data_IF_957627045151
#
_entry.id   IF_957627045151
#
_cell.length_a   1.000
_cell.length_b   1.000
_cell.length_c   1.000
_cell.angle_alpha   90.00
_cell.angle_beta   90.00
_cell.angle_gamma   90.00
#
_symmetry.space_group_name_H-M   'P 1'
#
loop_
_entity.id
_entity.type
_entity.pdbx_description
1 polymer ?
#
# COMPACT_ATOMS: atom_id res chain seq x y z
N UNK A 1 -0.15 -15.23 12.47
CA UNK A 1 -0.85 -14.53 11.29
C UNK A 1 -0.53 -13.37 11.75
N UNK A 2 0.23 -12.08 11.32
CA UNK A 2 0.35 -10.78 11.41
C UNK A 2 -0.67 -9.83 11.86
N UNK A 3 -0.70 -9.01 12.86
CA UNK A 3 -1.70 -7.59 13.05
C UNK A 3 -2.17 -7.56 11.69
N UNK A 4 -1.14 -7.05 10.42
CA UNK A 4 -1.77 -6.54 9.45
C UNK A 4 -2.68 -7.78 8.72
N UNK A 5 -2.10 -8.62 8.96
CA UNK A 5 -3.34 -9.58 8.31
C UNK A 5 -4.57 -9.94 8.78
N UNK A 6 -4.74 -9.82 9.83
CA UNK A 6 -5.62 -10.05 10.87
C UNK A 6 -7.09 -8.52 10.62
N UNK A 7 -6.40 -7.48 10.38
CA UNK A 7 -7.03 -6.17 10.61
C UNK A 7 -6.97 -5.69 9.06
N UNK A 8 -6.23 -5.58 8.43
CA UNK A 8 -6.06 -4.62 6.91
C UNK A 8 -7.26 -5.45 5.69
N UNK A 9 -6.54 -6.61 5.77
CA UNK A 9 -6.80 -7.79 4.31
C UNK A 9 -8.40 -8.58 4.45
N UNK A 10 -8.85 -8.63 5.46
CA UNK A 10 -10.67 -8.82 5.04
C UNK A 10 -11.27 -7.57 4.61
N UNK A 11 -10.50 -6.04 4.39
CA UNK A 11 -11.63 -4.92 3.80
C UNK A 11 -11.06 -4.79 2.75
N UNK A 12 -9.90 -5.08 2.55
CA UNK A 12 -9.58 -4.91 0.87
C UNK A 12 -9.87 -6.10 0.22
N UNK A 13 -9.82 -7.26 0.69
CA UNK A 13 -9.06 -8.50 -0.12
C UNK A 13 -10.09 -9.48 0.19
N UNK A 14 -11.64 -8.90 0.41
CA UNK A 14 -13.05 -9.64 0.63
C UNK A 14 -12.99 -9.93 -0.91
N UNK A 15 -13.53 -12.07 -1.35
CA UNK A 15 -13.83 -12.30 -2.62
C UNK A 15 -15.03 -11.37 -2.69
N UNK A 16 -14.83 -11.51 -3.98
CA UNK A 16 -15.29 -9.95 -4.74
C UNK A 16 -15.37 -8.63 -4.47
N UNK A 17 -14.81 -8.06 -4.08
CA UNK A 17 -13.87 -7.13 -3.93
C UNK A 17 -13.39 -6.45 -5.38
N UNK A 18 -13.85 -5.37 -5.41
CA UNK A 18 -13.87 -4.17 -6.89
C UNK A 18 -12.57 -4.72 -8.02
N UNK A 19 -12.02 -4.31 -6.95
CA UNK A 19 -10.33 -3.89 -6.10
C UNK A 19 -9.27 -5.35 -6.61
N UNK A 20 -10.08 -6.39 -6.53
CA UNK A 20 -9.56 -7.24 -5.95
C UNK A 20 -8.51 -8.05 -7.40
N UNK A 21 -8.30 -7.64 -8.17
CA UNK A 21 -7.37 -7.15 -9.40
C UNK A 21 -6.64 -6.89 -9.35
N UNK A 22 -6.31 -5.33 -8.90
CA UNK A 22 -5.13 -5.18 -8.47
C UNK A 22 -4.50 -5.12 -7.63
N UNK A 23 -5.40 -5.81 -6.34
CA UNK A 23 -4.81 -6.39 -5.13
C UNK A 23 -3.46 -7.53 -5.61
N UNK A 24 -2.97 -7.12 -6.19
CA UNK A 24 -1.50 -8.35 -5.89
C UNK A 24 -0.83 -8.01 -4.59
N UNK A 25 -1.28 -6.81 -3.90
CA UNK A 25 -0.60 -6.68 -2.38
C UNK A 25 -1.42 -8.30 -1.53
N UNK A 26 -2.39 -9.01 -1.97
CA UNK A 26 -2.13 -10.35 -1.04
C UNK A 26 -0.96 -11.07 -1.77
N UNK A 27 0.01 -11.19 -2.45
CA UNK A 27 1.04 -11.83 -2.50
C UNK A 27 2.24 -11.11 -2.31
N UNK A 28 1.81 -9.65 -1.94
CA UNK A 28 2.77 -8.81 -0.98
C UNK A 28 3.87 -9.31 -0.09
N UNK A 29 4.99 -9.41 -0.02
CA UNK A 29 5.63 -10.26 1.66
C UNK A 29 6.15 -9.11 1.94
N UNK A 30 5.33 -9.42 3.39
CA UNK A 30 5.62 -7.98 4.28
C UNK A 30 6.82 -7.93 4.86
N UNK A 31 7.73 -7.34 4.80
CA UNK A 31 9.07 -7.59 5.19
C UNK A 31 9.41 -6.52 6.82
N UNK A 32 8.68 -5.67 6.81
CA UNK A 32 8.54 -5.13 8.22
C UNK A 32 7.24 -4.79 8.54
N UNK A 33 6.89 -4.37 9.49
CA UNK A 33 5.14 -3.88 10.29
C UNK A 33 5.82 -3.60 11.93
N UNK A 34 5.71 -2.31 12.04
CA UNK A 34 5.17 -1.48 12.97
C UNK A 34 4.21 -0.50 12.83
N UNK A 35 4.04 0.39 14.08
CA UNK A 35 3.38 1.42 14.11
C UNK A 35 4.10 2.36 13.25
N UNK A 36 3.14 3.18 12.42
CA UNK A 36 3.81 4.38 11.42
C UNK A 36 4.62 3.97 10.50
N UNK A 37 5.34 2.54 10.45
CA UNK A 37 5.52 2.11 9.59
C UNK A 37 6.16 0.79 8.74
N UNK A 38 5.37 0.80 7.61
CA UNK A 38 5.58 -0.68 6.50
C UNK A 38 6.34 -1.03 5.26
N UNK A 39 6.78 -2.05 5.11
CA UNK A 39 7.82 -2.06 4.34
C UNK A 39 7.55 -3.71 3.77
N UNK A 40 7.29 -3.61 2.20
CA UNK A 40 6.60 -4.90 1.21
C UNK A 40 7.57 -4.91 0.24
N UNK A 41 7.24 -6.17 -0.12
CA UNK A 41 8.28 -6.77 -1.73
C UNK A 41 7.27 -6.81 -2.13
N UNK A 42 7.31 -6.33 -3.66
CA UNK A 42 5.84 -6.69 -4.49
C UNK A 42 6.82 -6.88 -5.83
N UNK A 43 5.94 -7.68 -6.35
CA UNK A 43 6.74 -8.24 -7.75
C UNK A 43 6.19 -7.22 -9.09
N UNK A 44 6.80 -6.65 -9.79
CA UNK A 44 6.76 -5.73 -10.96
C UNK A 44 5.23 -7.04 -12.37
N UNK A 45 4.40 -6.07 -12.09
CA UNK A 45 3.09 -7.02 -12.56
C UNK A 45 3.53 -6.78 -14.33
N UNK A 46 3.16 -8.15 -15.46
CA UNK A 46 3.57 -7.95 -16.08
C UNK A 46 2.69 -7.34 -17.29
N UNK A 47 1.62 -7.30 -16.52
CA UNK A 47 0.47 -6.53 -17.54
C UNK A 47 0.16 -5.26 -17.21
N UNK A 48 1.55 -4.52 -16.29
CA UNK A 48 0.39 -3.00 -16.41
C UNK A 48 2.21 -2.01 -16.54
N UNK A 49 2.80 -2.82 -17.65
CA UNK A 49 4.15 -2.14 -17.80
C UNK A 49 4.08 -1.15 -18.90
N UNK A 50 4.88 -0.34 -19.19
CA UNK A 50 5.03 0.47 -20.47
C UNK A 50 6.06 -0.12 -21.30
N UNK A 51 5.63 0.58 -22.62
CA UNK A 51 6.45 -0.32 -23.31
C UNK A 51 8.04 -0.49 -23.02
N UNK A 52 8.66 0.32 -22.29
CA UNK A 52 10.04 0.07 -22.00
C UNK A 52 10.09 -1.12 -20.94
N UNK A 53 9.08 -1.55 -20.44
CA UNK A 53 8.76 -2.83 -19.51
C UNK A 53 8.92 -2.63 -18.15
N UNK A 54 9.12 -0.98 -17.71
CA UNK A 54 9.09 -0.27 -16.62
C UNK A 54 7.53 -0.18 -15.78
N UNK A 55 7.19 -0.37 -14.81
CA UNK A 55 5.98 0.07 -14.12
C UNK A 55 5.06 1.29 -14.73
N UNK A 56 3.75 1.51 -14.97
CA UNK A 56 3.37 2.80 -15.86
C UNK A 56 3.26 3.66 -14.55
N UNK A 57 3.60 5.13 -14.84
CA UNK A 57 3.58 6.18 -14.00
C UNK A 57 2.69 6.37 -12.74
N UNK A 58 1.28 5.85 -13.83
CA UNK A 58 -0.01 6.02 -12.94
C UNK A 58 -0.05 4.66 -12.05
N UNK A 59 0.15 3.48 -12.18
CA UNK A 59 0.06 2.88 -11.74
C UNK A 59 1.12 2.59 -10.60
N UNK A 60 2.16 3.52 -10.58
CA UNK A 60 2.99 3.85 -9.40
C UNK A 60 2.25 4.62 -8.45
N UNK A 61 1.35 5.59 -8.93
CA UNK A 61 0.38 5.73 -7.76
C UNK A 61 -0.48 5.36 -7.27
N UNK A 62 -0.45 4.02 -7.91
CA UNK A 62 -1.70 3.35 -7.49
C UNK A 62 -1.53 2.60 -6.00
N UNK A 63 0.06 2.19 -6.24
CA UNK A 63 1.18 1.65 -5.25
C UNK A 63 1.14 2.58 -3.98
N UNK A 64 1.42 3.61 -4.37
CA UNK A 64 1.83 4.05 -3.63
C UNK A 64 0.71 4.93 -2.69
N UNK A 65 -0.38 4.75 -2.84
CA UNK A 65 -1.41 5.05 -2.54
C UNK A 65 -2.50 3.73 -1.26
N UNK A 66 -2.34 3.05 -2.08
CA UNK A 66 -2.07 1.39 -0.87
C UNK A 66 -1.20 1.38 -0.01
N UNK A 67 -0.05 1.30 -0.18
CA UNK A 67 0.79 1.19 0.98
C UNK A 67 0.73 2.32 2.25
N UNK A 68 0.28 3.52 1.57
CA UNK A 68 -0.27 4.49 2.43
C UNK A 68 -1.11 4.42 3.31
N UNK A 69 -2.09 3.73 2.77
CA UNK A 69 -3.77 3.09 3.35
C UNK A 69 -2.92 1.93 4.98
N UNK A 70 -2.10 0.92 3.99
CA UNK A 70 -1.30 0.04 5.10
C UNK A 70 -0.69 0.54 6.12
N UNK A 71 0.10 1.40 6.03
CA UNK A 71 0.68 2.30 7.01
C UNK A 71 -0.13 3.08 8.09
N UNK A 72 -0.79 3.87 7.47
CA UNK A 72 -2.19 4.34 8.55
C UNK A 72 -2.54 3.18 9.31
N UNK A 73 -3.11 2.00 8.92
CA UNK A 73 -4.18 1.11 9.40
C UNK A 73 -3.00 0.56 10.62
N UNK A 74 -1.63 0.97 10.47
CA UNK A 74 -0.96 0.01 11.66
C UNK A 74 -0.85 1.23 12.85
N UNK A 75 -2.23 2.48 12.71
CA UNK A 75 -2.45 3.19 14.18
C UNK A 75 -3.07 2.39 15.03
N UNK A 76 -4.14 1.53 14.44
CA UNK A 76 -5.32 1.45 14.81
C UNK A 76 -5.04 -0.39 15.60
N UNK A 77 -5.52 -0.73 16.54
CA UNK A 77 -5.53 -2.03 17.14
C UNK A 77 -7.10 -2.38 17.35
N UNK A 78 -7.39 -3.90 17.89
CA UNK A 78 -8.58 -4.52 17.80
C UNK A 78 -9.59 -3.11 18.76
N UNK A 79 -9.21 -2.45 19.71
CA UNK A 79 -9.68 -1.38 20.50
C UNK A 79 -10.28 -0.62 19.45
N UNK A 80 -9.33 0.00 18.93
CA UNK A 80 -9.71 1.52 18.29
C UNK A 80 -9.95 0.71 16.77
N UNK A 81 -10.83 0.33 16.34
CA UNK A 81 -11.38 -0.28 15.15
C UNK A 81 -11.00 0.96 13.81
N UNK A 82 -10.18 0.06 12.73
CA UNK A 82 -10.18 1.12 11.61
C UNK A 82 -11.49 1.82 11.40
N UNK A 83 -11.62 3.12 11.09
CA UNK A 83 -12.47 3.42 9.81
C UNK A 83 -12.09 3.88 8.72
N UNK A 84 -12.95 3.48 7.78
CA UNK A 84 -12.67 3.67 6.20
C UNK A 84 -11.96 4.80 5.92
N UNK A 85 -11.26 5.11 5.39
CA UNK A 85 -10.34 6.37 4.96
C UNK A 85 -10.20 6.65 3.51
N UNK A 86 -9.77 8.20 3.18
CA UNK A 86 -9.58 8.40 2.10
C UNK A 86 -8.64 9.25 1.79
N UNK A 87 -8.08 9.16 0.46
CA UNK A 87 -6.96 9.93 0.40
C UNK A 87 -7.42 11.27 -0.04
N UNK A 88 -6.81 12.65 0.67
CA UNK A 88 -7.56 13.79 0.55
C UNK A 88 -6.14 14.76 -0.94
N UNK A 89 -4.99 14.03 -0.53
CA UNK A 89 -3.82 14.86 -1.64
C UNK A 89 -2.63 13.75 -1.35
N UNK A 90 -1.96 13.47 -2.48
CA UNK A 90 -1.06 13.09 -3.13
C UNK A 90 -0.15 13.26 -3.78
N UNK A 91 0.84 13.63 -3.55
CA UNK A 91 2.10 14.13 -4.61
C UNK A 91 3.18 13.03 -4.69
N UNK A 92 3.50 12.76 -5.97
CA UNK A 92 4.40 11.86 -6.34
C UNK A 92 5.47 12.31 -7.07
N UNK A 93 6.47 12.45 -6.67
CA UNK A 93 8.07 12.58 -7.35
C UNK A 93 8.47 11.44 -8.10
N UNK A 94 8.83 11.28 -9.51
CA UNK A 94 9.41 10.08 -10.22
C UNK A 94 10.66 10.42 -10.59
N UNK A 95 12.11 9.75 -9.51
CA UNK A 95 13.18 10.35 -9.43
C UNK A 95 13.79 8.92 -10.26
N UNK A 96 13.56 7.80 -10.81
CA UNK A 96 13.67 6.59 -10.95
C UNK A 96 12.48 5.54 -11.47
N UNK A 97 12.50 5.11 -12.59
CA UNK A 97 11.11 4.19 -13.16
C UNK A 97 11.71 3.25 -11.78
N UNK A 98 10.12 2.26 -12.01
CA UNK A 98 10.21 1.38 -11.39
C UNK A 98 9.92 -0.25 -12.02
N UNK A 99 11.34 -1.14 -12.05
CA UNK A 99 11.63 -2.00 -12.56
C UNK A 99 11.81 -3.43 -11.61
N UNK A 100 11.67 -4.59 -12.29
CA UNK A 100 11.52 -5.70 -11.67
C UNK A 100 12.90 -6.81 -11.95
N UNK A 101 12.72 -7.92 -11.31
CA UNK A 101 11.41 -8.56 -11.17
C UNK A 101 10.75 -8.00 -10.02
N UNK A 102 11.26 -7.54 -8.89
CA UNK A 102 10.57 -7.40 -7.72
C UNK A 102 10.94 -5.85 -6.93
N UNK A 103 10.06 -5.04 -6.63
CA UNK A 103 10.45 -3.62 -5.78
C UNK A 103 9.91 -3.77 -4.67
N UNK A 104 10.25 -2.68 -3.52
CA UNK A 104 9.93 -2.43 -2.62
C UNK A 104 8.95 -1.59 -2.28
N UNK A 105 7.88 -1.44 -1.02
CA UNK A 105 7.41 -0.41 -1.23
C UNK A 105 7.10 0.04 0.54
N UNK A 106 7.82 1.19 0.84
CA UNK A 106 7.95 1.49 1.94
C UNK A 106 7.10 2.87 2.37
N UNK A 107 6.30 2.25 3.48
CA UNK A 107 5.45 3.62 3.88
C UNK A 107 5.92 3.74 5.35
N UNK A 108 5.98 5.42 5.26
CA UNK A 108 5.93 6.11 6.60
C UNK A 108 5.16 7.06 7.19
N UNK A 109 5.05 6.58 8.40
CA UNK A 109 3.84 8.08 9.27
C UNK A 109 4.94 9.11 9.08
N UNK A 110 4.64 10.45 8.86
CA UNK A 110 5.76 11.39 9.21
C UNK A 110 4.49 12.17 10.16
N UNK A 111 3.53 12.57 10.02
CA UNK A 111 2.67 13.15 11.05
C UNK A 111 0.96 12.61 11.28
N UNK A 112 0.96 12.24 12.47
CA UNK A 112 -0.51 12.04 12.83
C UNK A 112 -1.14 13.16 13.27
N UNK A 113 -2.16 13.13 12.58
CA UNK A 113 -3.22 14.34 12.83
C UNK A 113 -4.58 13.59 13.70
N UNK A 114 -5.31 15.08 14.30
CA UNK A 114 -6.54 14.29 14.67
C UNK A 114 -7.62 13.88 13.47
N UNK A 115 -7.64 14.92 12.29
CA UNK A 115 -8.51 14.26 11.01
C UNK A 115 -7.76 13.38 9.96
N UNK A 116 -6.21 13.26 9.97
CA UNK A 116 -5.83 13.66 8.64
C UNK A 116 -4.47 12.93 9.20
N UNK A 117 -3.92 12.23 8.19
CA UNK A 117 -2.18 11.52 8.67
C UNK A 117 -1.32 12.06 7.17
N UNK A 118 0.03 12.51 7.31
CA UNK A 118 0.86 12.62 6.51
C UNK A 118 1.71 11.34 6.80
N UNK A 119 1.97 10.57 5.32
CA UNK A 119 2.68 9.49 5.07
C UNK A 119 3.41 9.82 3.57
#
# INVERSE_FOLDING_TARGET
MSKFDEFTRPIFFQPGHNAGDLVESMQWKILREERGRVEVEAHLPSHLLNPRGQLFGGFTGTYVDMISIYTMRTLYSLENKFQWSSTVNMRIDYFAPVMGPRFRLIGELIKEGRTTCLI
#
